data_IF_776463487472
#
_entry.id   IF_776463487472
#
_cell.length_a   1.000
_cell.length_b   1.000
_cell.length_c   1.000
_cell.angle_alpha   90.00
_cell.angle_beta   90.00
_cell.angle_gamma   90.00
#
_symmetry.space_group_name_H-M   'P 1'
#
loop_
_entity.id
_entity.type
_entity.pdbx_description
1 polymer ?
#
# COMPACT_ATOMS: atom_id res chain seq x y z
N UNK A 1 0.89 -10.25 -7.54
CA UNK A 1 2.16 -10.49 -8.25
C UNK A 1 3.32 -9.18 -8.19
N UNK A 2 2.88 -7.91 -8.44
CA UNK A 2 3.94 -6.72 -8.13
C UNK A 2 3.80 -6.25 -6.96
N UNK A 3 2.47 -6.26 -5.77
CA UNK A 3 2.95 -5.80 -4.29
C UNK A 3 3.60 -6.94 -3.37
N UNK A 4 3.65 -8.08 -4.21
CA UNK A 4 4.43 -9.32 -3.43
C UNK A 4 5.68 -8.99 -4.03
N UNK A 5 6.48 -9.09 -4.92
CA UNK A 5 7.63 -8.25 -5.99
C UNK A 5 7.92 -7.13 -4.96
N UNK A 6 7.91 -6.32 -4.88
CA UNK A 6 8.13 -5.02 -3.82
C UNK A 6 8.02 -5.54 -2.26
N UNK A 7 7.12 -6.11 -1.85
CA UNK A 7 7.02 -6.47 -0.60
C UNK A 7 8.98 -7.44 0.04
N UNK A 8 9.07 -8.07 -1.22
CA UNK A 8 9.87 -9.30 -1.14
C UNK A 8 11.30 -8.93 -1.60
N UNK A 9 10.98 -7.73 -1.74
CA UNK A 9 12.28 -6.84 -2.78
C UNK A 9 12.75 -7.53 -4.19
N UNK A 10 11.88 -8.35 -4.69
CA UNK A 10 12.33 -9.37 -5.63
C UNK A 10 12.94 -8.49 -6.94
N UNK A 11 14.00 -8.03 -6.70
CA UNK A 11 14.69 -7.55 -8.02
C UNK A 11 13.69 -7.85 -9.22
N UNK A 12 14.22 -8.93 -9.93
CA UNK A 12 14.33 -9.38 -11.24
C UNK A 12 12.16 -9.03 -11.45
N UNK A 13 11.63 -9.52 -10.69
CA UNK A 13 10.06 -9.57 -11.17
C UNK A 13 10.34 -8.06 -11.12
N UNK A 14 10.21 -6.97 -10.54
CA UNK A 14 10.31 -5.31 -10.45
C UNK A 14 10.76 -4.82 -11.70
N UNK A 15 11.86 -5.32 -12.28
CA UNK A 15 12.55 -5.18 -13.18
C UNK A 15 11.46 -5.65 -14.35
N UNK A 16 11.25 -6.78 -14.55
CA UNK A 16 10.94 -7.07 -15.95
C UNK A 16 9.23 -6.56 -15.54
N UNK A 17 8.47 -5.89 -14.33
CA UNK A 17 7.30 -5.83 -14.21
C UNK A 17 7.39 -3.44 -14.31
N UNK A 18 8.49 -3.25 -14.77
CA UNK A 18 8.58 -1.60 -14.72
C UNK A 18 8.09 -1.05 -15.68
N UNK A 19 7.58 -1.54 -16.84
CA UNK A 19 6.77 -0.51 -17.74
C UNK A 19 5.62 -0.39 -16.72
N UNK A 20 4.74 -1.52 -16.41
CA UNK A 20 3.41 -1.31 -16.17
C UNK A 20 3.57 -0.81 -14.33
N UNK A 21 4.89 -0.77 -13.51
CA UNK A 21 4.72 -0.08 -12.22
C UNK A 21 4.86 1.28 -12.83
N UNK A 22 5.91 1.81 -13.71
CA UNK A 22 5.28 3.51 -13.96
C UNK A 22 4.23 3.58 -14.47
N UNK A 23 3.73 2.80 -15.28
CA UNK A 23 2.22 3.26 -15.84
C UNK A 23 1.05 3.29 -14.76
N UNK A 24 0.98 2.54 -13.57
CA UNK A 24 0.44 2.85 -12.72
C UNK A 24 0.53 4.12 -11.66
N UNK A 25 1.95 4.44 -11.58
CA UNK A 25 2.21 5.03 -10.58
C UNK A 25 1.64 6.40 -11.58
N UNK A 26 2.18 6.73 -12.68
CA UNK A 26 1.63 7.74 -13.48
C UNK A 26 0.03 8.42 -13.10
N UNK A 27 -0.62 7.20 -13.68
CA UNK A 27 -2.06 7.10 -13.67
C UNK A 27 -2.63 7.00 -11.86
N UNK A 28 -2.36 7.13 -11.10
CA UNK A 28 -2.38 7.18 -9.37
C UNK A 28 -2.12 8.54 -9.24
N UNK A 29 -1.00 9.23 -9.98
CA UNK A 29 -0.34 10.80 -9.76
C UNK A 29 -1.25 11.39 -10.42
N UNK A 30 -1.93 11.16 -11.60
CA UNK A 30 -3.05 11.59 -12.73
C UNK A 30 -4.14 12.20 -11.90
N UNK A 31 -4.80 10.63 -11.16
CA UNK A 31 -5.74 10.67 -10.54
C UNK A 31 -6.30 11.97 -9.44
N UNK A 32 -5.20 11.91 -8.31
CA UNK A 32 -4.84 12.67 -7.21
C UNK A 32 -4.65 13.60 -7.83
N UNK A 33 -3.99 14.43 -9.07
CA UNK A 33 -4.13 15.69 -9.26
C UNK A 33 -5.63 16.79 -9.69
N UNK A 34 -6.68 15.52 -9.87
CA UNK A 34 -7.92 16.24 -9.89
C UNK A 34 -8.72 15.74 -9.07
N UNK A 35 -8.77 15.54 -7.93
CA UNK A 35 -9.31 15.09 -6.55
C UNK A 35 -8.69 16.21 -5.52
N UNK A 36 -9.73 16.45 -5.06
CA UNK A 36 -9.97 18.05 -4.29
C UNK A 36 -8.92 17.64 -2.95
N UNK A 37 -7.08 17.50 -3.24
CA UNK A 37 -6.28 16.94 -2.30
C UNK A 37 -6.67 17.47 -0.95
N UNK A 38 -7.63 18.38 -0.39
CA UNK A 38 -7.28 18.92 1.14
C UNK A 38 -7.90 18.56 1.89
N UNK A 39 -9.09 17.32 1.73
CA UNK A 39 -9.87 16.40 2.87
C UNK A 39 -9.24 15.66 2.95
N UNK A 40 -8.75 15.26 4.02
CA UNK A 40 -8.10 13.84 5.15
C UNK A 40 -9.10 13.43 5.41
N UNK A 41 -9.41 11.97 4.79
CA UNK A 41 -10.91 10.92 4.99
C UNK A 41 -9.83 9.15 5.53
N UNK A 42 -10.65 8.88 5.84
CA UNK A 42 -10.88 7.54 6.62
C UNK A 42 -10.88 6.44 5.43
N UNK A 43 -9.91 5.33 5.84
CA UNK A 43 -10.03 4.39 4.78
C UNK A 43 -9.82 2.55 5.80
N UNK A 44 -10.21 1.97 5.23
CA UNK A 44 -10.03 0.72 5.97
C UNK A 44 -8.97 -0.14 5.21
N UNK A 45 -8.03 -0.97 5.42
CA UNK A 45 -7.35 -1.96 4.56
C UNK A 45 -7.35 -3.03 5.48
N UNK A 46 -7.88 -4.45 5.49
CA UNK A 46 -7.75 -5.98 5.72
C UNK A 46 -5.95 -6.42 5.35
N UNK A 47 -5.63 -6.69 6.45
CA UNK A 47 -4.04 -7.32 6.04
C UNK A 47 -4.05 -8.74 7.11
N UNK A 48 -4.12 -9.69 6.34
CA UNK A 48 -3.21 -10.88 7.22
C UNK A 48 -1.60 -10.85 7.45
N UNK A 49 -1.62 -10.88 9.13
CA UNK A 49 -0.33 -11.07 9.88
C UNK A 49 0.28 -12.35 10.24
N UNK A 50 1.30 -12.86 10.70
CA UNK A 50 1.50 -13.31 12.08
C UNK A 50 1.18 -12.61 13.07
N UNK A 51 1.08 -13.11 14.20
CA UNK A 51 0.85 -12.21 15.72
C UNK A 51 2.26 -11.74 15.86
N UNK A 52 3.29 -12.44 15.61
CA UNK A 52 5.03 -12.13 16.52
C UNK A 52 4.89 -10.56 15.29
N UNK A 53 4.81 -10.73 14.00
CA UNK A 53 4.70 -9.27 13.34
C UNK A 53 3.33 -8.29 14.02
N UNK A 54 2.32 -8.55 14.50
CA UNK A 54 1.27 -8.18 14.84
C UNK A 54 1.86 -7.00 16.57
N UNK A 55 2.36 -8.22 17.31
CA UNK A 55 2.97 -7.67 18.60
C UNK A 55 3.94 -6.83 18.39
N UNK A 56 5.16 -7.15 17.02
CA UNK A 56 5.99 -5.68 16.83
C UNK A 56 5.02 -4.73 16.79
N UNK A 57 4.13 -4.14 15.75
CA UNK A 57 3.42 -3.21 15.80
C UNK A 57 3.06 -2.70 16.97
N UNK A 58 2.45 -3.57 17.78
CA UNK A 58 1.91 -2.67 19.34
C UNK A 58 2.85 -2.31 20.03
N UNK A 59 4.36 -2.83 19.52
CA UNK A 59 5.11 -2.39 20.59
C UNK A 59 5.92 -0.82 20.07
N UNK A 60 5.97 -0.64 18.85
CA UNK A 60 5.72 0.90 17.84
C UNK A 60 4.99 1.71 17.75
N UNK A 61 3.72 1.18 18.82
CA UNK A 61 2.99 3.02 18.73
C UNK A 61 3.48 3.77 18.99
N UNK A 62 2.96 4.76 17.96
CA UNK A 62 3.40 6.43 18.16
C UNK A 62 5.18 6.27 17.00
N UNK A 63 5.45 5.59 16.49
CA UNK A 63 6.21 5.35 15.42
C UNK A 63 5.67 5.78 14.16
N UNK A 64 6.55 5.32 13.49
CA UNK A 64 6.43 5.40 11.49
C UNK A 64 6.00 4.22 10.66
N UNK A 65 4.61 4.13 10.25
CA UNK A 65 4.64 2.55 9.44
C UNK A 65 5.35 3.36 8.21
N UNK A 66 6.34 2.87 7.40
CA UNK A 66 6.57 2.74 5.67
C UNK A 66 6.25 1.77 5.01
N UNK A 67 5.85 1.61 3.87
CA UNK A 67 5.66 0.55 2.87
C UNK A 67 6.05 0.81 1.29
N UNK A 68 6.80 -0.51 1.20
CA UNK A 68 7.45 -0.80 -0.11
C UNK A 68 6.85 -1.05 -1.52
N UNK A 69 5.52 -0.95 -1.06
CA UNK A 69 4.22 -1.46 -2.09
C UNK A 69 2.95 -0.58 -2.15
N UNK A 70 1.83 -0.64 -3.17
CA UNK A 70 1.18 0.02 -3.73
C UNK A 70 0.13 -0.43 -2.47
N UNK A 71 -0.61 0.61 -2.01
CA UNK A 71 -1.59 0.53 -0.81
C UNK A 71 -3.66 0.49 -2.06
N UNK A 72 -3.75 -0.74 -1.36
CA UNK A 72 -5.58 -0.46 -1.67
C UNK A 72 -6.08 -0.57 -0.21
N UNK A 73 -6.84 0.38 -0.33
CA UNK A 73 -8.03 0.52 0.80
C UNK A 73 -9.77 0.74 0.15
N UNK A 74 -10.41 0.68 1.37
CA UNK A 74 -11.67 1.24 1.03
C UNK A 74 -12.49 2.15 2.30
N UNK A 75 -12.91 3.07 1.63
CA UNK A 75 -13.88 3.70 2.14
C UNK A 75 -15.04 2.68 3.23
N UNK A 76 -14.99 1.66 2.26
CA UNK A 76 -16.60 0.90 2.68
C UNK A 76 -15.28 0.03 3.82
N UNK A 77 -15.74 -0.11 5.69
CA UNK A 77 -15.20 -0.92 6.16
C UNK A 77 -15.68 -2.66 6.26
N UNK A 78 -16.91 -2.86 5.26
CA UNK A 78 -17.17 -4.39 5.17
C UNK A 78 -16.30 -4.70 4.25
N UNK A 79 -15.74 -3.93 3.13
CA UNK A 79 -15.09 -4.49 2.11
C UNK A 79 -13.65 -4.60 2.20
N UNK A 80 -13.32 -4.58 3.44
CA UNK A 80 -11.75 -4.53 3.59
C UNK A 80 -11.57 -5.00 5.11
N UNK A 81 -12.74 -5.98 5.21
CA UNK A 81 -12.93 -7.23 6.81
C UNK A 81 -12.57 -8.32 6.16
#
# INVERSE_FOLDING_TARGET
>A
MLNRALRLQDVETVITMGFFLRDLHQKIKELQSKSDQQKSFIVYRGQAMTNYDFEKLCECKGGLFSFNNFLSTSTDKQVSL
#
